data_IF_190018362186
#
_entry.id   IF_190018362186
#
_cell.length_a   1.000
_cell.length_b   1.000
_cell.length_c   1.000
_cell.angle_alpha   90.00
_cell.angle_beta   90.00
_cell.angle_gamma   90.00
#
_symmetry.space_group_name_H-M   'P 1'
#
loop_
_entity.id
_entity.type
_entity.pdbx_description
1 polymer ?
#
# COMPACT_ATOMS: atom_id res chain seq x y z
N UNK A 1 2.02 -3.88 -38.19
CA UNK A 1 1.73 -2.30 -37.31
C UNK A 1 2.58 -1.96 -37.29
N UNK A 2 3.27 -0.75 -37.79
CA UNK A 2 4.58 -0.25 -37.39
C UNK A 2 4.43 0.48 -36.12
N UNK A 3 5.78 0.18 -35.03
CA UNK A 3 5.97 0.56 -34.13
C UNK A 3 5.80 1.47 -33.61
N UNK A 4 5.83 2.63 -33.21
CA UNK A 4 6.67 4.25 -33.29
C UNK A 4 7.52 4.21 -32.37
N UNK A 5 8.62 4.68 -32.79
CA UNK A 5 10.30 5.07 -31.88
C UNK A 5 10.67 6.17 -31.58
N UNK A 6 11.20 6.75 -30.51
CA UNK A 6 11.32 8.04 -30.06
C UNK A 6 12.76 8.16 -31.32
N UNK A 7 12.67 9.56 -31.59
CA UNK A 7 13.69 10.19 -32.70
C UNK A 7 14.78 10.66 -31.69
N UNK A 8 14.32 10.48 -30.41
CA UNK A 8 15.77 11.38 -29.35
C UNK A 8 16.75 10.45 -29.31
N UNK A 9 18.09 10.85 -29.88
CA UNK A 9 19.23 9.73 -29.15
C UNK A 9 19.84 10.33 -28.06
N UNK A 10 19.24 10.50 -26.73
CA UNK A 10 19.59 11.06 -25.84
C UNK A 10 18.74 10.62 -24.89
N UNK A 11 17.84 9.81 -25.28
CA UNK A 11 16.81 9.19 -24.95
C UNK A 11 16.88 7.59 -24.24
N UNK A 12 16.78 7.03 -23.32
CA UNK A 12 17.08 5.62 -22.98
C UNK A 12 16.93 4.87 -24.23
N UNK A 13 15.11 4.91 -24.49
CA UNK A 13 14.42 4.57 -25.53
C UNK A 13 14.40 5.12 -26.44
N UNK A 14 15.46 5.32 -26.74
CA UNK A 14 15.89 5.72 -28.44
C UNK A 14 16.21 4.38 -29.14
N UNK A 15 15.36 4.52 -30.23
CA UNK A 15 14.90 3.17 -31.35
C UNK A 15 14.44 1.96 -30.64
N UNK A 16 13.79 2.36 -29.53
CA UNK A 16 13.46 1.13 -28.91
C UNK A 16 11.83 1.25 -28.91
N UNK A 17 10.39 0.21 -29.33
CA UNK A 17 9.34 0.01 -29.85
C UNK A 17 8.98 0.75 -28.74
N UNK A 18 7.79 1.93 -28.91
CA UNK A 18 7.02 2.31 -27.85
C UNK A 18 5.47 1.70 -27.69
N UNK A 19 4.71 1.73 -26.79
CA UNK A 19 3.42 1.53 -26.54
C UNK A 19 2.76 2.06 -27.57
N UNK A 20 1.61 1.23 -28.37
CA UNK A 20 0.90 1.75 -29.43
C UNK A 20 0.18 2.75 -28.73
N UNK A 21 -0.13 3.50 -29.83
CA UNK A 21 -1.18 5.02 -29.66
C UNK A 21 -0.24 6.16 -28.91
N UNK A 22 1.27 6.33 -28.08
CA UNK A 22 1.55 7.46 -27.85
C UNK A 22 2.25 8.51 -28.48
N UNK A 23 1.80 9.58 -28.36
CA UNK A 23 2.14 10.76 -29.61
C UNK A 23 3.32 11.35 -28.50
N UNK A 24 3.73 11.22 -27.87
CA UNK A 24 4.70 11.99 -26.50
C UNK A 24 5.83 10.92 -26.28
N UNK A 25 7.04 11.12 -26.39
CA UNK A 25 7.53 9.76 -25.76
C UNK A 25 7.46 10.04 -24.07
N UNK A 26 7.36 8.83 -23.27
CA UNK A 26 7.22 9.26 -21.93
C UNK A 26 8.24 9.23 -21.29
N UNK A 27 9.43 8.90 -21.39
CA UNK A 27 10.84 9.08 -21.10
C UNK A 27 11.74 10.39 -20.80
N UNK A 28 11.30 11.25 -22.52
CA UNK A 28 12.34 12.34 -22.59
C UNK A 28 10.89 13.37 -22.96
N UNK A 29 9.87 13.00 -22.80
CA UNK A 29 8.71 14.24 -23.54
C UNK A 29 8.94 14.58 -24.62
N UNK A 30 9.42 14.25 -25.58
CA UNK A 30 9.84 14.41 -27.36
C UNK A 30 8.92 14.07 -28.10
N UNK A 31 8.07 14.70 -28.62
CA UNK A 31 6.98 14.65 -29.77
C UNK A 31 7.35 14.21 -30.91
N UNK A 32 6.52 12.71 -31.12
CA UNK A 32 6.56 11.89 -32.23
C UNK A 32 6.02 12.66 -32.92
N UNK A 33 6.49 13.65 -33.94
CA UNK A 33 6.11 14.49 -34.91
C UNK A 33 6.22 13.71 -36.45
N UNK A 34 5.37 12.89 -37.18
CA UNK A 34 5.67 12.24 -37.96
C UNK A 34 5.47 13.24 -39.35
N UNK A 35 6.14 14.11 -39.51
CA UNK A 35 6.20 14.46 -40.89
C UNK A 35 7.10 13.72 -42.00
N UNK A 36 6.00 13.27 -43.18
CA UNK A 36 5.74 13.89 -44.79
C UNK A 36 4.65 13.72 -44.62
N UNK A 37 3.93 14.92 -45.69
CA UNK A 37 2.66 15.30 -46.04
C UNK A 37 3.07 14.95 -47.38
N UNK A 38 2.01 14.46 -48.15
CA UNK A 38 1.02 15.22 -49.34
C UNK A 38 -0.43 15.35 -49.03
N UNK A 39 -0.73 16.45 -49.51
CA UNK A 39 -2.37 16.95 -49.64
C UNK A 39 -2.69 15.57 -50.98
N UNK A 40 -3.64 15.25 -51.01
CA UNK A 40 -5.11 15.84 -51.89
C UNK A 40 -6.40 15.67 -50.40
N UNK A 41 -7.35 16.34 -51.10
CA UNK A 41 -9.19 16.79 -51.12
C UNK A 41 -9.88 16.07 -50.06
N UNK A 42 -10.39 17.60 -49.78
CA UNK A 42 -11.40 17.98 -48.91
C UNK A 42 -12.43 16.09 -49.07
N UNK A 43 -13.05 15.92 -47.86
CA UNK A 43 -14.75 15.51 -47.72
C UNK A 43 -14.98 16.91 -47.14
N UNK A 44 -16.43 16.39 -47.16
CA UNK A 44 -17.23 17.14 -46.29
C UNK A 44 -17.44 16.73 -44.66
N UNK A 45 -17.60 18.32 -44.22
CA UNK A 45 -17.56 18.10 -42.47
C UNK A 45 -18.92 17.69 -42.05
N UNK A 46 -19.06 16.51 -41.40
CA UNK A 46 -20.23 16.29 -40.47
C UNK A 46 -20.79 17.36 -40.21
N UNK A 47 -22.44 17.51 -40.23
CA UNK A 47 -23.00 18.05 -39.20
C UNK A 47 -23.28 18.07 -37.83
N UNK A 48 -23.56 19.27 -37.20
CA UNK A 48 -23.87 19.55 -35.65
C UNK A 48 -25.04 18.45 -35.21
N UNK A 49 -25.45 17.83 -34.46
CA UNK A 49 -26.37 17.29 -34.10
C UNK A 49 -28.13 18.55 -34.28
N UNK A 50 -28.92 18.03 -34.20
CA UNK A 50 -30.20 18.96 -34.09
C UNK A 50 -30.25 19.61 -32.79
N UNK A 51 -30.59 20.54 -32.62
CA UNK A 51 -30.98 20.96 -31.44
C UNK A 51 -32.24 20.76 -30.76
N UNK A 52 -32.78 20.43 -29.53
CA UNK A 52 -34.13 19.83 -29.25
C UNK A 52 -34.74 21.05 -29.35
N UNK A 53 -35.75 20.99 -30.32
CA UNK A 53 -37.08 21.31 -30.75
C UNK A 53 -37.12 22.30 -29.10
N UNK A 54 -37.35 23.77 -28.93
CA UNK A 54 -38.05 24.57 -27.88
C UNK A 54 -39.83 24.25 -28.44
N UNK A 55 -40.43 23.85 -27.56
CA UNK A 55 -41.75 23.58 -27.27
C UNK A 55 -42.43 25.17 -27.31
N UNK A 56 -43.55 25.28 -27.69
CA UNK A 56 -43.99 27.04 -27.63
C UNK A 56 -44.37 27.23 -26.71
N UNK A 57 -43.94 28.32 -25.78
CA UNK A 57 -44.35 28.60 -24.36
C UNK A 57 -46.26 29.00 -24.46
N UNK A 58 -46.68 28.16 -23.52
CA UNK A 58 -48.14 28.68 -23.34
C UNK A 58 -48.55 30.19 -22.72
N UNK A 59 -48.67 31.07 -24.12
CA UNK A 59 -49.36 32.20 -23.28
C UNK A 59 -50.42 32.17 -21.97
N UNK A 60 -50.20 32.44 -21.09
CA UNK A 60 -50.68 32.54 -19.74
C UNK A 60 -51.75 33.81 -20.18
N UNK A 61 -52.96 33.73 -20.25
CA UNK A 61 -53.58 35.17 -20.13
C UNK A 61 -53.88 35.11 -19.00
N UNK A 62 -54.21 36.58 -18.86
CA UNK A 62 -53.97 37.25 -16.94
C UNK A 62 -55.75 37.46 -16.72
N UNK A 63 -56.46 36.55 -16.24
CA UNK A 63 -57.95 37.15 -15.79
C UNK A 63 -58.63 35.93 -14.79
N UNK A 64 -58.22 35.67 -13.58
CA UNK A 64 -59.13 36.00 -12.37
C UNK A 64 -58.65 35.67 -11.56
N UNK A 65 -58.01 36.94 -11.03
CA UNK A 65 -57.61 36.91 -9.82
C UNK A 65 -58.75 37.19 -8.45
N UNK A 66 -59.08 35.92 -7.85
CA UNK A 66 -59.46 36.29 -6.97
C UNK A 66 -58.27 36.01 -5.92
N UNK A 67 -58.15 36.64 -4.47
CA UNK A 67 -57.23 36.91 -3.69
C UNK A 67 -58.06 34.97 -2.61
N UNK A 68 -57.26 34.39 -2.41
CA UNK A 68 -57.35 33.24 -1.35
C UNK A 68 -57.77 34.12 0.28
N UNK A 69 -58.91 33.23 0.89
CA UNK A 69 -59.77 33.57 2.40
C UNK A 69 -58.32 33.19 2.86
N UNK A 70 -58.18 34.28 3.49
CA UNK A 70 -56.81 33.97 4.86
C UNK A 70 -57.44 32.72 5.90
N UNK A 71 -56.92 31.29 5.79
CA UNK A 71 -56.52 30.58 6.22
C UNK A 71 -55.50 30.85 7.44
N UNK A 72 -55.71 30.99 8.87
CA UNK A 72 -54.78 31.02 9.61
C UNK A 72 -54.03 29.41 9.34
N UNK A 73 -52.91 28.64 8.61
CA UNK A 73 -52.40 27.58 8.61
C UNK A 73 -51.79 28.07 9.80
N UNK A 74 -52.41 26.81 10.62
CA UNK A 74 -51.41 26.12 12.17
C UNK A 74 -49.60 25.95 11.29
N UNK A 75 -48.97 26.43 11.34
CA UNK A 75 -47.56 25.95 10.89
C UNK A 75 -47.16 25.40 11.61
N UNK A 76 -47.75 24.20 11.83
CA UNK A 76 -46.35 22.81 12.35
C UNK A 76 -45.39 22.67 11.22
N UNK A 77 -44.12 23.41 11.89
CA UNK A 77 -42.76 23.69 11.44
C UNK A 77 -42.21 22.37 10.89
N UNK A 78 -42.06 21.95 9.72
CA UNK A 78 -41.87 20.84 9.07
C UNK A 78 -40.29 20.87 9.53
N UNK A 79 -39.77 20.07 10.06
CA UNK A 79 -38.29 19.66 10.60
C UNK A 79 -37.50 19.16 8.86
N UNK A 80 -36.94 20.15 8.95
CA UNK A 80 -35.68 20.06 7.74
C UNK A 80 -35.46 18.39 7.13
N UNK A 81 -35.78 18.44 6.28
CA UNK A 81 -35.33 16.58 5.80
C UNK A 81 -33.52 16.25 5.57
N UNK A 82 -32.88 15.65 6.84
CA UNK A 82 -31.80 15.75 6.88
C UNK A 82 -31.48 14.13 5.66
N UNK A 83 -30.81 14.28 4.48
CA UNK A 83 -30.95 13.01 4.18
C UNK A 83 -29.75 12.35 5.48
N UNK A 84 -29.79 10.63 4.99
CA UNK A 84 -29.37 10.01 5.91
C UNK A 84 -27.34 9.72 5.05
N UNK A 85 -26.67 10.52 5.79
CA UNK A 85 -25.23 10.91 5.76
C UNK A 85 -25.45 8.81 5.59
N UNK A 86 -24.65 8.61 3.99
CA UNK A 86 -23.93 7.30 4.09
C UNK A 86 -22.77 7.06 5.22
N UNK A 87 -23.36 5.36 5.16
CA UNK A 87 -22.02 5.10 6.52
C UNK A 87 -20.52 4.83 5.87
N UNK A 88 -20.21 6.01 6.42
CA UNK A 88 -18.04 6.19 6.26
C UNK A 88 -18.02 4.46 6.45
N UNK A 89 -17.10 3.88 5.15
CA UNK A 89 -16.77 2.67 5.31
C UNK A 89 -15.60 2.71 6.01
N UNK A 90 -14.88 2.31 7.23
CA UNK A 90 -13.58 2.67 7.85
C UNK A 90 -13.22 0.84 7.43
N UNK A 91 -12.22 1.11 6.16
CA UNK A 91 -11.65 -0.46 6.29
C UNK A 91 -10.84 -1.03 7.73
N UNK A 92 -11.40 -1.76 8.09
CA UNK A 92 -10.35 -2.46 9.51
C UNK A 92 -8.94 -2.22 9.05
N UNK A 93 -8.22 -1.80 10.18
CA UNK A 93 -6.72 -2.02 9.87
C UNK A 93 -6.31 -2.77 9.76
N UNK A 94 -5.32 -3.71 9.04
CA UNK A 94 -4.82 -4.90 8.84
C UNK A 94 -4.53 -5.26 9.98
N UNK A 95 -4.91 -6.55 10.58
CA UNK A 95 -3.99 -7.12 11.63
C UNK A 95 -2.89 -7.81 11.27
N UNK A 96 -2.00 -7.74 12.03
CA UNK A 96 -0.47 -8.60 11.58
C UNK A 96 -0.43 -9.79 12.40
N UNK A 97 -0.08 -10.97 12.02
CA UNK A 97 0.03 -12.16 13.15
C UNK A 97 0.62 -12.07 13.88
N UNK A 98 0.36 -12.77 15.03
CA UNK A 98 1.50 -12.66 16.28
C UNK A 98 2.50 -13.58 16.07
N UNK A 99 3.35 -13.51 16.27
CA UNK A 99 4.76 -13.72 16.23
C UNK A 99 5.65 -14.61 17.63
N UNK A 100 5.23 -15.42 17.96
CA UNK A 100 5.57 -16.43 19.17
C UNK A 100 7.01 -17.14 18.39
N UNK A 101 8.27 -16.90 19.91
CA UNK A 101 9.30 -17.77 19.83
C UNK A 101 9.43 -18.44 21.07
N UNK A 102 9.42 -19.68 20.65
CA UNK A 102 9.71 -20.45 22.01
C UNK A 102 10.75 -20.81 22.28
N UNK A 103 11.52 -20.87 23.55
CA UNK A 103 13.03 -21.11 23.71
C UNK A 103 12.84 -22.88 24.28
N UNK A 104 13.90 -23.60 23.85
CA UNK A 104 14.00 -24.94 24.47
C UNK A 104 13.97 -25.65 25.84
N UNK A 105 13.80 -24.29 26.47
CA UNK A 105 13.63 -24.30 28.15
C UNK A 105 12.00 -24.18 27.91
N UNK A 106 11.37 -23.71 27.19
CA UNK A 106 10.16 -23.45 27.38
C UNK A 106 9.39 -22.39 27.61
N UNK A 107 10.56 -21.35 28.18
CA UNK A 107 10.06 -19.82 27.93
C UNK A 107 9.65 -18.97 26.77
N UNK A 108 8.62 -18.67 26.56
CA UNK A 108 7.57 -17.99 25.56
C UNK A 108 7.70 -16.48 24.76
N UNK A 109 8.05 -16.15 23.96
CA UNK A 109 7.95 -13.98 23.48
C UNK A 109 7.02 -14.49 22.64
N UNK A 110 6.17 -13.09 22.96
CA UNK A 110 5.54 -12.58 22.06
C UNK A 110 5.41 -11.58 21.43
N UNK A 111 5.37 -11.37 19.86
CA UNK A 111 5.27 -9.96 19.31
C UNK A 111 4.49 -9.91 18.14
N UNK A 112 3.57 -8.60 18.19
CA UNK A 112 2.97 -8.23 16.78
C UNK A 112 3.24 -7.03 16.45
N UNK A 113 3.94 -6.99 15.44
CA UNK A 113 4.05 -5.30 14.60
C UNK A 113 4.50 -5.29 13.78
N UNK A 114 4.90 -3.94 12.77
CA UNK A 114 5.08 -3.60 11.57
C UNK A 114 6.89 -4.02 11.08
N UNK A 115 7.85 -3.56 12.32
CA UNK A 115 9.05 -3.92 12.66
C UNK A 115 9.42 -4.13 14.44
N UNK A 116 10.67 -4.64 14.52
CA UNK A 116 11.01 -4.26 16.00
C UNK A 116 12.28 -5.33 15.69
N UNK A 117 12.84 -4.87 17.27
CA UNK A 117 14.36 -5.71 17.30
C UNK A 117 14.28 -6.74 18.33
N UNK A 118 14.92 -8.08 18.00
CA UNK A 118 15.11 -8.97 19.05
C UNK A 118 16.59 -9.11 19.84
N UNK A 119 16.44 -8.84 21.05
CA UNK A 119 17.76 -9.33 21.62
C UNK A 119 18.05 -9.10 22.96
N UNK A 120 18.90 -8.71 23.54
CA UNK A 120 19.66 -8.77 25.46
C UNK A 120 19.34 -7.39 26.14
N UNK A 121 18.44 -6.98 26.42
CA UNK A 121 17.95 -6.17 27.18
C UNK A 121 19.39 -5.37 28.38
N UNK A 122 20.02 -4.14 27.70
CA UNK A 122 20.97 -3.80 29.05
C UNK A 122 21.08 -2.79 29.48
N UNK A 123 21.53 -1.79 30.45
CA UNK A 123 21.20 -0.67 30.52
C UNK A 123 22.08 0.36 30.47
N UNK A 124 22.98 0.15 29.34
CA UNK A 124 23.47 1.10 28.48
C UNK A 124 22.62 1.26 27.31
N UNK A 125 21.13 0.39 27.31
CA UNK A 125 20.17 0.95 25.90
C UNK A 125 19.49 1.93 26.68
N UNK A 126 19.32 2.86 25.86
CA UNK A 126 18.12 3.94 26.23
C UNK A 126 16.67 2.90 25.67
N UNK A 127 16.52 2.80 24.75
CA UNK A 127 15.38 1.96 24.52
C UNK A 127 15.45 0.30 24.31
N UNK A 128 14.82 -0.70 24.65
CA UNK A 128 14.84 -1.94 25.00
C UNK A 128 14.43 -2.53 23.41
N UNK A 129 15.42 -3.90 23.32
CA UNK A 129 14.04 -4.60 22.26
C UNK A 129 12.90 -5.03 22.39
N UNK A 130 11.97 -4.87 21.42
CA UNK A 130 10.72 -5.12 21.53
C UNK A 130 10.18 -6.90 22.00
N UNK A 131 11.41 -7.86 21.35
CA UNK A 131 11.58 -9.26 21.87
C UNK A 131 12.72 -8.91 22.85
N UNK A 132 12.89 -8.77 24.25
CA UNK A 132 14.15 -8.71 25.02
C UNK A 132 14.13 -10.31 25.97
N UNK A 133 15.13 -11.28 25.45
CA UNK A 133 15.99 -12.12 25.00
C UNK A 133 16.32 -12.14 27.12
N UNK A 134 16.32 -11.25 27.59
CA UNK A 134 17.16 -11.27 28.64
C UNK A 134 16.37 -11.93 29.83
N UNK A 135 17.48 -13.03 30.46
CA UNK A 135 17.17 -14.45 31.91
C UNK A 135 17.04 -15.21 31.28
N UNK A 136 17.39 -15.76 30.02
CA UNK A 136 17.18 -16.96 29.19
C UNK A 136 18.72 -17.26 29.91
N UNK A 137 19.25 -18.96 29.77
CA UNK A 137 20.32 -19.37 30.20
C UNK A 137 21.18 -19.00 28.51
N UNK A 138 22.16 -18.64 29.13
CA UNK A 138 23.25 -18.56 28.08
C UNK A 138 22.68 -16.81 27.46
N UNK A 139 22.53 -16.24 27.80
CA UNK A 139 22.07 -15.07 27.27
C UNK A 139 23.09 -14.07 26.99
N UNK A 140 24.47 -14.23 27.81
CA UNK A 140 25.61 -12.91 27.04
C UNK A 140 26.31 -13.47 25.50
N UNK A 141 25.75 -14.94 24.93
CA UNK A 141 25.61 -14.72 23.74
C UNK A 141 24.67 -14.18 23.12
N UNK A 142 24.11 -13.59 23.61
CA UNK A 142 22.63 -12.84 22.56
C UNK A 142 23.03 -11.07 22.83
N UNK A 143 23.63 -10.96 21.33
CA UNK A 143 23.59 -9.15 21.20
C UNK A 143 22.60 -8.54 21.86
N UNK A 144 23.00 -7.37 21.96
CA UNK A 144 21.48 -6.37 22.46
C UNK A 144 20.92 -5.87 21.46
N UNK A 145 21.08 -5.74 20.48
CA UNK A 145 19.99 -5.84 19.20
C UNK A 145 21.08 -7.13 18.07
N UNK A 146 20.30 -8.26 18.32
CA UNK A 146 20.78 -9.73 17.55
C UNK A 146 20.30 -9.63 16.43
N UNK A 147 18.96 -9.10 16.31
CA UNK A 147 17.61 -9.92 15.03
C UNK A 147 17.02 -8.22 14.66
N UNK A 148 17.05 -7.96 13.72
CA UNK A 148 15.57 -6.87 13.34
C UNK A 148 14.85 -8.18 12.58
N UNK A 149 13.21 -7.75 13.08
CA UNK A 149 12.06 -8.52 12.63
C UNK A 149 11.41 -7.99 11.71
N UNK A 150 10.48 -7.94 11.07
CA UNK A 150 9.30 -7.20 10.72
C UNK A 150 8.10 -7.63 9.32
N UNK A 151 7.17 -7.07 9.22
CA UNK A 151 6.37 -7.45 8.53
C UNK A 151 6.58 -6.98 6.77
N UNK A 152 6.67 -8.31 6.15
CA UNK A 152 6.70 -7.87 4.69
C UNK A 152 5.55 -7.84 4.14
N UNK A 153 4.88 -7.01 3.67
CA UNK A 153 3.39 -6.87 3.11
C UNK A 153 3.29 -7.22 1.65
N UNK A 154 4.44 -7.55 1.17
CA UNK A 154 4.27 -8.56 -0.44
C UNK A 154 4.41 -9.62 -0.18
N UNK A 155 4.94 -10.16 0.80
CA UNK A 155 5.24 -11.63 0.77
C UNK A 155 4.32 -11.97 2.02
N UNK A 156 3.71 -11.48 2.77
CA UNK A 156 2.42 -11.60 3.88
C UNK A 156 3.23 -12.52 4.98
N UNK A 157 4.36 -12.51 5.21
CA UNK A 157 4.81 -12.95 6.08
C UNK A 157 5.93 -12.31 6.74
N UNK A 158 6.71 -12.81 8.13
CA UNK A 158 7.76 -11.85 8.72
C UNK A 158 9.21 -12.01 7.96
N UNK A 159 9.83 -11.25 8.12
CA UNK A 159 10.79 -11.59 7.24
C UNK A 159 12.36 -11.16 9.02
N UNK A 160 13.59 -11.68 8.51
CA UNK A 160 14.51 -11.41 9.78
C UNK A 160 15.56 -11.19 9.29
N UNK A 161 16.60 -10.24 9.73
CA UNK A 161 17.68 -9.60 8.98
C UNK A 161 18.45 -10.25 10.24
N UNK A 162 19.78 -10.61 10.20
CA UNK A 162 20.88 -11.00 11.40
C UNK A 162 21.53 -9.33 11.91
N UNK A 163 21.99 -8.82 12.69
CA UNK A 163 22.67 -7.82 12.96
C UNK A 163 23.55 -8.33 14.21
N UNK A 164 23.78 -9.16 14.72
CA UNK A 164 24.27 -10.23 15.19
C UNK A 164 26.13 -9.72 15.20
N UNK A 165 27.15 -9.78 16.60
CA UNK A 165 27.95 -10.55 16.94
C UNK A 165 28.44 -12.18 16.10
N UNK A 166 27.74 -12.89 17.00
CA UNK A 166 27.70 -14.47 16.96
C UNK A 166 27.27 -14.86 15.61
N UNK A 167 26.13 -14.15 15.04
CA UNK A 167 25.32 -14.93 13.46
C UNK A 167 23.95 -15.46 14.60
N UNK A 168 23.35 -15.35 13.36
CA UNK A 168 21.45 -16.10 13.72
C UNK A 168 22.16 -17.53 12.85
N UNK A 169 21.48 -18.48 12.94
CA UNK A 169 21.25 -19.99 12.22
C UNK A 169 19.77 -19.92 12.06
N UNK A 170 19.10 -20.24 10.71
CA UNK A 170 17.74 -20.32 10.57
C UNK A 170 17.90 -22.07 10.04
N UNK A 171 16.78 -22.81 10.69
CA UNK A 171 16.84 -24.20 10.30
C UNK A 171 18.06 -24.48 9.73
N UNK A 172 18.82 -24.15 10.46
CA UNK A 172 20.68 -25.07 10.78
C UNK A 172 21.76 -24.29 9.61
N UNK A 173 21.30 -23.15 8.85
CA UNK A 173 21.85 -22.38 8.26
C UNK A 173 22.43 -21.51 8.43
N UNK A 174 23.50 -20.74 8.47
CA UNK A 174 24.12 -19.55 9.35
C UNK A 174 23.67 -18.78 8.18
N UNK A 175 22.56 -17.66 8.60
CA UNK A 175 22.71 -16.15 7.63
C UNK A 175 23.75 -15.17 7.67
N UNK A 176 23.87 -14.73 6.39
CA UNK A 176 24.35 -13.43 6.27
C UNK A 176 23.79 -12.54 6.51
N UNK A 177 24.65 -11.72 7.41
CA UNK A 177 24.82 -10.31 8.03
C UNK A 177 23.76 -8.90 7.05
N UNK A 178 22.84 -8.63 7.36
CA UNK A 178 22.19 -7.89 7.06
C UNK A 178 20.98 -7.86 5.63
N UNK A 179 21.37 -9.23 5.50
CA UNK A 179 20.08 -9.95 4.17
C UNK A 179 18.93 -10.29 5.26
N UNK A 180 17.82 -10.23 4.37
CA UNK A 180 16.65 -10.40 5.06
C UNK A 180 16.10 -11.88 4.62
N UNK A 181 15.79 -12.59 5.54
CA UNK A 181 15.12 -14.15 5.49
C UNK A 181 14.30 -14.07 5.84
N UNK A 182 12.98 -14.72 4.61
CA UNK A 182 11.65 -15.11 5.42
C UNK A 182 11.80 -16.30 6.56
N UNK A 183 10.52 -15.76 7.48
CA UNK A 183 10.81 -16.72 8.83
C UNK A 183 8.97 -17.47 8.28
N UNK A 184 9.21 -18.63 8.49
CA UNK A 184 7.88 -19.32 8.38
C UNK A 184 7.37 -19.93 9.49
N UNK A 185 6.02 -20.59 9.82
CA UNK A 185 5.92 -21.00 10.91
C UNK A 185 6.27 -22.47 11.15
N UNK A 186 7.26 -22.49 12.36
CA UNK A 186 8.12 -23.86 12.51
C UNK A 186 9.25 -24.26 12.23
N UNK A 187 9.68 -22.59 12.14
CA UNK A 187 10.99 -22.51 11.71
C UNK A 187 11.98 -22.91 12.83
N UNK A 188 12.56 -23.10 12.77
CA UNK A 188 14.18 -23.25 13.93
C UNK A 188 15.08 -22.04 13.72
N UNK A 189 14.94 -20.79 14.95
CA UNK A 189 15.91 -20.12 14.92
C UNK A 189 16.82 -20.12 16.12
N UNK A 190 18.14 -19.76 15.72
CA UNK A 190 19.04 -20.12 16.54
C UNK A 190 20.21 -19.19 16.63
N UNK A 191 20.33 -18.32 17.65
CA UNK A 191 21.36 -17.31 18.17
C UNK A 191 22.46 -17.02 18.86
N UNK A 192 23.39 -17.09 18.25
CA UNK A 192 24.61 -17.15 18.70
C UNK A 192 25.06 -18.74 18.35
N UNK A 193 26.50 -19.35 18.50
CA UNK A 193 27.31 -20.47 18.42
C UNK A 193 26.78 -21.34 19.23
N UNK A 194 27.05 -22.59 18.88
CA UNK A 194 27.02 -23.84 19.96
C UNK A 194 25.73 -24.72 20.30
N UNK A 195 24.88 -23.97 19.67
CA UNK A 195 23.25 -24.58 19.87
C UNK A 195 22.40 -24.04 21.27
N UNK A 196 23.60 -22.96 21.39
CA UNK A 196 23.11 -23.12 23.18
C UNK A 196 22.19 -22.04 23.41
N UNK A 197 21.12 -21.42 22.52
CA UNK A 197 20.03 -20.28 22.50
C UNK A 197 19.30 -21.06 21.21
N UNK A 198 18.10 -21.54 21.23
CA UNK A 198 17.61 -22.19 20.37
C UNK A 198 15.97 -21.95 20.54
N UNK A 199 14.94 -21.46 19.51
CA UNK A 199 13.75 -21.25 19.25
C UNK A 199 12.81 -21.69 18.63
N UNK A 200 12.04 -21.76 18.78
CA UNK A 200 11.20 -22.24 17.39
C UNK A 200 10.02 -21.30 17.16
N UNK A 201 10.19 -20.69 16.04
CA UNK A 201 8.97 -19.65 15.70
C UNK A 201 7.87 -20.04 15.21
N UNK A 202 6.65 -19.76 15.70
CA UNK A 202 5.11 -19.76 15.33
C UNK A 202 4.67 -18.32 14.84
N UNK A 203 3.74 -18.47 14.03
CA UNK A 203 2.96 -17.14 12.87
C UNK A 203 1.68 -17.87 13.20
N UNK A 204 0.81 -17.23 13.89
CA UNK A 204 -0.31 -16.99 14.05
C UNK A 204 -1.65 -15.80 13.68
#
# INVERSE_FOLDING_TARGET
>A
MPANRCPNPNCEYFNRALPNNAKVCPWCSTPLDNVIIPTPTRPASPQPPPQPIQCPRPVINPSNYRPPVNYSADYQQRVPYVPPTPPVYYPRPPRLPLLKLIHTTGREFQWSGEAGFIGRRSQSMTVAPEIDLAGIPHEGIVSRRHARVYWDWSQNTYMIVDMSTNGIYLNNTLLNPGVQYRLLNGDSLQFGQDNLVRFTAYIM
#
